data_IF_109997508533
#
_entry.id   IF_109997508533
#
_cell.length_a   1.000
_cell.length_b   1.000
_cell.length_c   1.000
_cell.angle_alpha   90.00
_cell.angle_beta   90.00
_cell.angle_gamma   90.00
#
_symmetry.space_group_name_H-M   'P 1'
#
loop_
_entity.id
_entity.type
_entity.pdbx_description
1 polymer ?
#
# COMPACT_ATOMS: atom_id res chain seq x y z
N UNK A 1 28.22 6.73 12.93
CA UNK A 1 27.37 7.96 12.35
C UNK A 1 26.35 7.87 13.95
N UNK A 2 26.53 8.55 14.84
CA UNK A 2 26.05 8.57 15.98
C UNK A 2 24.28 9.16 16.26
N UNK A 3 23.37 8.29 16.19
CA UNK A 3 21.63 8.47 15.93
C UNK A 3 21.11 9.30 17.51
N UNK A 4 22.32 9.36 18.39
CA UNK A 4 21.97 10.48 20.01
C UNK A 4 21.85 12.20 19.04
N UNK A 5 22.30 12.34 18.21
CA UNK A 5 23.00 13.95 17.73
C UNK A 5 21.64 14.76 17.28
N UNK A 6 20.68 13.68 16.72
CA UNK A 6 19.43 14.15 16.06
C UNK A 6 18.65 15.01 17.00
N UNK A 7 18.38 14.72 18.59
CA UNK A 7 17.40 14.91 18.96
C UNK A 7 17.49 15.76 20.11
N UNK A 8 18.74 16.03 20.22
CA UNK A 8 19.20 17.03 21.77
C UNK A 8 19.40 19.00 21.41
N UNK A 9 18.81 18.86 20.76
CA UNK A 9 19.38 20.96 20.12
C UNK A 9 18.32 21.88 20.22
N UNK A 10 16.58 21.67 20.38
CA UNK A 10 16.23 22.94 20.63
C UNK A 10 15.23 22.34 21.82
N UNK A 11 15.90 23.51 22.76
CA UNK A 11 14.57 23.47 23.74
C UNK A 11 13.71 24.66 23.47
N UNK A 12 12.14 24.38 24.08
CA UNK A 12 11.25 25.27 23.63
C UNK A 12 11.40 26.50 23.76
N UNK A 13 12.70 27.07 24.49
CA UNK A 13 12.81 28.25 24.64
C UNK A 13 14.01 29.27 23.36
N UNK A 14 14.70 28.09 22.83
CA UNK A 14 15.77 28.58 21.58
C UNK A 14 14.41 28.56 20.49
N UNK A 15 13.47 27.92 20.29
CA UNK A 15 11.97 27.96 19.43
C UNK A 15 11.49 29.27 19.19
N UNK A 16 11.40 30.48 20.32
CA UNK A 16 11.17 31.76 20.15
C UNK A 16 11.70 32.48 19.28
N UNK A 17 12.85 32.93 19.35
CA UNK A 17 13.86 33.50 18.43
C UNK A 17 13.80 33.02 16.78
N UNK A 18 13.83 32.17 16.75
CA UNK A 18 14.03 31.76 14.94
C UNK A 18 12.71 32.23 14.46
N UNK A 19 13.69 32.61 13.34
CA UNK A 19 12.38 33.09 12.10
C UNK A 19 11.80 32.28 11.97
N UNK A 20 10.35 32.66 11.04
CA UNK A 20 9.14 31.62 10.54
C UNK A 20 10.05 30.46 9.66
N UNK A 21 10.72 31.47 8.81
CA UNK A 21 11.47 30.39 7.46
C UNK A 21 12.38 29.36 8.18
N UNK A 22 13.17 29.67 9.20
CA UNK A 22 14.06 29.02 9.97
C UNK A 22 12.94 27.79 10.73
N UNK A 23 12.05 28.04 10.96
CA UNK A 23 11.19 27.46 11.79
C UNK A 23 10.79 25.99 10.86
N UNK A 24 10.06 27.09 9.79
CA UNK A 24 9.71 25.91 8.41
C UNK A 24 10.68 24.76 8.43
N UNK A 25 12.28 25.39 8.18
CA UNK A 25 13.05 24.03 7.56
C UNK A 25 13.22 23.65 8.79
N UNK A 26 13.17 24.00 10.06
CA UNK A 26 13.55 23.16 11.03
C UNK A 26 12.61 21.89 11.21
N UNK A 27 11.24 21.66 10.89
CA UNK A 27 10.45 20.73 10.65
C UNK A 27 10.21 20.09 9.96
N UNK A 28 10.58 20.60 8.04
CA UNK A 28 10.91 19.97 7.62
C UNK A 28 12.13 18.77 7.53
N UNK A 29 13.17 19.27 8.19
CA UNK A 29 14.70 18.28 8.79
C UNK A 29 13.59 17.07 9.84
N UNK A 30 13.09 17.98 10.84
CA UNK A 30 12.74 16.56 11.51
C UNK A 30 11.60 15.37 10.84
N UNK A 31 10.96 16.04 9.89
CA UNK A 31 9.93 15.54 9.52
C UNK A 31 10.41 14.24 8.23
N UNK A 32 11.87 14.91 7.75
CA UNK A 32 12.42 14.18 6.69
C UNK A 32 13.09 13.27 7.55
N UNK A 33 13.76 13.40 8.98
CA UNK A 33 14.25 12.49 9.85
C UNK A 33 13.64 11.38 10.44
N UNK A 34 12.08 11.60 10.77
CA UNK A 34 11.17 10.83 11.07
C UNK A 34 11.00 10.30 9.99
N UNK A 35 10.66 10.24 9.14
CA UNK A 35 10.71 9.73 7.88
C UNK A 35 12.00 8.39 7.85
N UNK A 36 13.18 8.68 8.01
CA UNK A 36 14.00 8.12 7.83
C UNK A 36 14.28 6.75 8.41
N UNK A 37 14.10 7.18 10.06
CA UNK A 37 13.89 6.75 11.02
C UNK A 37 12.83 5.72 11.15
N UNK A 38 11.78 5.70 10.30
CA UNK A 38 10.06 4.89 10.05
C UNK A 38 11.07 4.00 8.99
N UNK A 39 11.36 4.38 7.79
CA UNK A 39 11.73 3.48 6.97
C UNK A 39 12.75 2.78 7.67
N UNK A 40 13.82 2.87 8.16
CA UNK A 40 14.93 2.00 8.43
C UNK A 40 14.21 0.65 9.38
N UNK A 41 13.45 1.54 10.66
CA UNK A 41 12.87 0.58 10.94
C UNK A 41 11.46 -0.53 10.45
N UNK A 42 10.99 -0.28 9.57
CA UNK A 42 10.18 -1.00 8.60
C UNK A 42 11.43 -2.07 7.98
N UNK A 43 12.60 -1.75 7.09
CA UNK A 43 13.47 -2.28 6.28
C UNK A 43 13.78 -3.93 7.36
N UNK A 44 13.90 -3.07 8.81
CA UNK A 44 14.86 -4.07 9.66
C UNK A 44 13.61 -5.49 10.25
N UNK A 45 12.60 -4.84 10.72
CA UNK A 45 11.37 -5.38 10.76
C UNK A 45 11.07 -6.62 9.81
N UNK A 46 10.83 -6.48 8.11
CA UNK A 46 10.56 -7.24 7.32
C UNK A 46 12.02 -8.27 7.07
N UNK A 47 13.18 -7.61 7.33
CA UNK A 47 14.57 -8.74 7.38
C UNK A 47 14.30 -9.59 8.61
N UNK A 48 14.17 -9.16 9.78
CA UNK A 48 13.27 -10.25 10.55
C UNK A 48 12.37 -11.09 10.62
N UNK A 49 11.01 -10.69 9.91
CA UNK A 49 10.21 -11.51 9.39
C UNK A 49 10.41 -12.42 7.94
N UNK A 50 11.38 -12.21 7.50
CA UNK A 50 11.74 -13.42 6.35
C UNK A 50 12.33 -14.88 6.99
N UNK A 51 13.23 -14.43 8.04
CA UNK A 51 13.94 -15.84 8.62
C UNK A 51 13.03 -16.23 9.71
N UNK A 52 11.74 -15.57 10.19
CA UNK A 52 10.89 -15.59 11.62
C UNK A 52 10.10 -17.09 11.17
N UNK A 53 9.80 -18.15 11.88
CA UNK A 53 8.68 -18.96 12.07
C UNK A 53 7.65 -18.27 12.59
N UNK A 54 6.36 -18.95 12.56
CA UNK A 54 4.96 -18.25 12.64
C UNK A 54 4.90 -17.42 14.11
N UNK A 55 5.60 -17.65 14.99
CA UNK A 55 6.04 -17.40 16.89
C UNK A 55 6.01 -16.19 16.47
N UNK A 56 7.20 -15.50 15.91
CA UNK A 56 7.60 -14.08 16.01
C UNK A 56 7.02 -12.86 15.95
N UNK A 57 5.84 -13.09 14.98
CA UNK A 57 4.98 -12.39 14.69
C UNK A 57 4.24 -11.56 15.72
N UNK A 58 3.68 -12.51 16.73
CA UNK A 58 3.30 -11.55 18.20
C UNK A 58 4.13 -11.36 19.06
N UNK A 59 5.11 -11.37 18.84
CA UNK A 59 6.79 -11.07 19.32
C UNK A 59 6.39 -9.68 19.06
N UNK A 60 7.11 -9.41 17.43
CA UNK A 60 6.95 -8.48 17.15
C UNK A 60 6.02 -7.29 17.04
N UNK A 61 4.73 -7.95 16.66
CA UNK A 61 3.45 -6.80 17.29
C UNK A 61 3.56 -6.17 18.50
N UNK A 62 4.31 -7.40 19.87
CA UNK A 62 4.82 -6.40 20.85
C UNK A 62 5.15 -5.54 20.93
N UNK A 63 6.69 -5.62 20.59
CA UNK A 63 7.99 -4.38 20.85
C UNK A 63 7.27 -3.30 19.46
N UNK A 64 6.84 -3.50 18.73
CA UNK A 64 6.83 -2.46 17.37
C UNK A 64 5.49 -1.55 18.46
N UNK A 65 4.72 -1.82 18.32
CA UNK A 65 3.52 -1.89 18.54
C UNK A 65 2.44 -1.71 17.12
N UNK A 66 2.59 -2.53 16.23
CA UNK A 66 2.12 -2.55 14.94
C UNK A 66 1.05 -4.13 15.26
N UNK A 67 -0.11 -3.62 14.34
CA UNK A 67 -0.65 -4.96 14.08
C UNK A 67 -0.31 -5.85 13.62
N UNK A 68 -0.68 -7.48 13.91
CA UNK A 68 -0.39 -8.32 13.11
C UNK A 68 -0.28 -8.15 11.77
N UNK A 69 -1.50 -7.41 10.91
CA UNK A 69 -1.84 -7.67 9.74
C UNK A 69 -0.84 -6.20 8.89
N UNK A 70 -0.27 -5.24 9.64
CA UNK A 70 0.21 -4.42 9.76
C UNK A 70 2.04 -5.31 9.27
N UNK A 71 2.22 -6.10 9.94
CA UNK A 71 3.34 -7.10 9.82
C UNK A 71 3.61 -7.78 8.62
N UNK A 72 2.18 -8.43 8.59
CA UNK A 72 1.82 -9.08 7.60
C UNK A 72 2.13 -8.70 6.20
N UNK A 73 1.74 -7.54 5.93
CA UNK A 73 1.80 -6.52 5.21
C UNK A 73 3.87 -6.26 4.39
N UNK A 74 4.21 -6.21 5.37
CA UNK A 74 5.69 -5.76 5.37
C UNK A 74 6.12 -7.09 5.17
N UNK A 75 6.13 -8.48 5.09
CA UNK A 75 6.69 -9.43 4.89
C UNK A 75 6.11 -10.02 3.42
N UNK A 76 4.99 -9.76 3.46
CA UNK A 76 4.37 -9.99 1.75
C UNK A 76 3.28 -9.26 1.64
N UNK A 77 3.62 -8.04 0.79
CA UNK A 77 2.52 -7.34 0.34
C UNK A 77 1.01 -8.11 -0.66
N UNK A 78 0.31 -7.20 0.29
CA UNK A 78 -0.76 -7.90 -0.56
C UNK A 78 -1.12 -7.60 -2.55
N UNK A 79 -1.21 -8.37 -2.98
CA UNK A 79 -1.19 -8.41 -4.81
C UNK A 79 -2.28 -9.01 -5.03
N UNK A 80 -2.69 -8.31 -6.65
CA UNK A 80 -3.42 -8.87 -7.53
C UNK A 80 -3.06 -8.68 -9.13
N UNK A 81 -2.63 -9.75 -9.71
CA UNK A 81 -2.39 -9.98 -10.84
C UNK A 81 -3.62 -10.19 -11.96
N UNK A 82 -3.36 -8.60 -12.81
CA UNK A 82 -3.66 -8.25 -13.90
C UNK A 82 -4.60 -9.61 -14.54
N UNK A 83 -5.46 -9.90 -15.81
CA UNK A 83 -5.72 -11.15 -16.35
C UNK A 83 -6.00 -10.17 -17.43
N UNK A 84 -5.47 -9.92 -18.74
CA UNK A 84 -5.88 -9.35 -20.35
C UNK A 84 -6.06 -10.28 -20.30
N UNK A 85 -7.50 -9.94 -21.38
CA UNK A 85 -8.04 -10.80 -22.42
C UNK A 85 -7.56 -10.20 -24.46
N UNK A 86 -7.72 -10.76 -24.89
CA UNK A 86 -7.32 -10.11 -26.13
C UNK A 86 -7.76 -9.27 -26.56
N UNK A 87 -7.09 -8.16 -27.19
CA UNK A 87 -7.55 -7.17 -27.38
C UNK A 87 -8.28 -5.92 -27.11
N UNK A 88 -8.22 -6.24 -25.85
CA UNK A 88 -9.20 -4.61 -24.79
C UNK A 88 -8.63 -4.19 -24.25
N UNK A 89 -8.62 -2.74 -23.91
CA UNK A 89 -7.95 -1.94 -22.92
C UNK A 89 -8.57 -2.23 -21.47
N UNK A 90 -8.88 -3.51 -21.41
CA UNK A 90 -10.24 -4.35 -19.85
C UNK A 90 -8.85 -4.75 -19.15
N UNK A 91 -8.26 -4.51 -17.60
CA UNK A 91 -7.76 -5.29 -17.53
C UNK A 91 -8.60 -5.51 -16.15
N UNK A 92 -8.11 -6.97 -15.92
CA UNK A 92 -9.25 -7.96 -15.07
C UNK A 92 -8.41 -8.74 -13.59
N UNK A 93 -9.38 -8.25 -12.50
CA UNK A 93 -8.22 -9.32 -11.76
C UNK A 93 -9.29 -10.19 -11.07
N UNK A 94 -8.56 -11.36 -10.67
CA UNK A 94 -9.97 -12.17 -10.09
C UNK A 94 -10.35 -12.06 -8.89
N UNK A 95 -11.68 -12.32 -8.20
CA UNK A 95 -12.10 -12.03 -6.80
C UNK A 95 -12.95 -12.85 -6.82
N UNK A 96 -12.93 -14.15 -6.35
CA UNK A 96 -13.77 -14.74 -5.61
C UNK A 96 -13.96 -13.89 -4.51
N UNK A 97 -15.78 -13.75 -4.30
CA UNK A 97 -16.22 -13.42 -3.44
C UNK A 97 -15.45 -13.04 -1.69
N UNK A 98 -15.13 -11.87 -1.33
CA UNK A 98 -14.71 -11.22 0.27
C UNK A 98 -13.19 -12.07 0.50
N UNK A 99 -12.40 -11.97 -0.78
CA UNK A 99 -11.04 -12.00 -0.47
C UNK A 99 -10.14 -10.76 -0.59
N UNK A 100 -10.63 -9.75 -0.13
CA UNK A 100 -10.02 -8.82 -0.06
C UNK A 100 -10.41 -7.72 1.42
N UNK A 101 -9.48 -7.57 1.92
CA UNK A 101 -9.26 -6.84 2.89
C UNK A 101 -9.43 -4.96 2.49
N UNK A 102 -10.38 -4.71 3.28
CA UNK A 102 -10.72 -2.98 2.82
C UNK A 102 -9.79 -2.04 3.23
N UNK A 103 -8.70 -2.88 4.34
CA UNK A 103 -8.02 -1.30 5.42
C UNK A 103 -6.77 -1.54 4.83
N UNK A 104 -6.09 -2.68 3.93
CA UNK A 104 -4.76 -2.52 3.59
C UNK A 104 -4.66 -2.17 1.98
N UNK A 105 -3.47 -1.84 1.59
CA UNK A 105 -2.94 -1.78 0.64
C UNK A 105 -2.68 -2.85 -0.42
N UNK A 106 -3.20 -3.00 -1.89
CA UNK A 106 -3.17 -3.73 -2.81
C UNK A 106 -2.10 -3.02 -4.10
N UNK A 107 -1.02 -4.05 -4.40
CA UNK A 107 -0.76 -4.11 -5.10
C UNK A 107 -1.11 -4.73 -6.64
N UNK A 108 -1.68 -3.90 -7.83
CA UNK A 108 -1.63 -4.35 -8.98
C UNK A 108 -0.44 -4.35 -9.68
N UNK A 109 -0.97 -5.56 -9.95
CA UNK A 109 0.32 -6.23 -10.72
C UNK A 109 0.01 -6.44 -12.43
N UNK A 110 0.97 -6.73 -13.18
CA UNK A 110 0.99 -7.17 -14.93
C UNK A 110 0.96 -8.76 -14.38
N UNK A 111 0.71 -8.99 -15.87
CA UNK A 111 0.50 -10.50 -16.11
C UNK A 111 1.98 -11.14 -15.56
N UNK A 112 2.82 -10.80 -15.35
CA UNK A 112 4.14 -11.28 -14.60
C UNK A 112 4.44 -11.48 -13.46
N UNK A 113 3.35 -10.44 -12.43
CA UNK A 113 3.23 -10.85 -11.35
C UNK A 113 4.45 -10.20 -10.53
N UNK A 114 5.11 -9.97 -11.12
CA UNK A 114 6.39 -9.35 -10.62
C UNK A 114 6.01 -7.25 -10.93
N UNK A 115 5.66 -6.76 -12.05
CA UNK A 115 6.08 -5.37 -12.42
C UNK A 115 4.41 -4.64 -12.12
N UNK A 116 4.41 -3.91 -10.71
CA UNK A 116 3.51 -3.19 -9.92
C UNK A 116 3.29 -1.83 -11.08
N UNK A 117 1.63 -2.27 -11.31
CA UNK A 117 1.06 -0.66 -12.32
C UNK A 117 0.32 -0.22 -11.23
N UNK A 118 0.02 -0.32 -9.88
CA UNK A 118 -0.58 0.58 -9.21
C UNK A 118 -1.05 -0.11 -8.01
N UNK A 119 -0.75 0.89 -7.05
CA UNK A 119 -0.98 0.74 -5.42
C UNK A 119 -2.15 1.40 -5.22
N UNK A 120 -3.35 0.23 -4.73
CA UNK A 120 -5.05 1.20 -4.00
C UNK A 120 -5.70 0.24 -3.17
N UNK A 121 -6.12 1.15 -2.50
CA UNK A 121 -6.93 0.64 -0.87
C UNK A 121 -7.77 -0.66 -1.17
N UNK A 122 -7.73 -1.41 -0.77
CA UNK A 122 -8.54 -2.49 -0.89
C UNK A 122 -9.95 -2.12 -1.20
N UNK A 123 -10.18 -1.17 0.23
CA UNK A 123 -12.23 -0.84 -0.54
C UNK A 123 -12.08 -0.33 -1.52
N UNK A 124 -10.92 0.63 -2.34
CA UNK A 124 -11.47 0.62 -4.23
C UNK A 124 -11.37 -0.31 -4.44
N UNK A 125 -11.02 -1.67 -4.34
CA UNK A 125 -11.86 -2.84 -5.26
C UNK A 125 -12.72 -3.62 -4.94
N UNK A 126 -13.42 -3.46 -3.53
CA UNK A 126 -14.54 -3.73 -3.12
C UNK A 126 -15.20 -2.75 -3.69
N UNK A 127 -15.24 -1.54 -4.11
CA UNK A 127 -16.05 -0.52 -4.56
C UNK A 127 -16.60 -0.74 -6.18
N UNK A 128 -15.17 -0.95 -6.59
CA UNK A 128 -15.14 -1.10 -8.08
C UNK A 128 -16.01 -2.48 -8.10
N UNK A 129 -15.88 -3.87 -7.66
CA UNK A 129 -16.95 -4.66 -7.67
C UNK A 129 -18.21 -4.48 -7.83
N UNK A 130 -18.35 -3.25 -6.79
CA UNK A 130 -20.11 -3.11 -6.00
C UNK A 130 -20.61 -1.96 -7.55
N UNK A 131 -19.51 -1.55 -7.68
CA UNK A 131 -20.23 -0.71 -9.39
C UNK A 131 -20.35 -1.31 -10.27
N UNK A 132 -19.17 -2.59 -10.88
CA UNK A 132 -19.54 -3.44 -12.08
C UNK A 132 -20.54 -4.46 -11.47
N UNK A 133 -20.97 -5.06 -10.53
CA UNK A 133 -21.92 -6.11 -9.97
C UNK A 133 -23.42 -5.04 -10.52
N UNK A 134 -23.09 -3.94 -9.76
CA UNK A 134 -24.51 -3.30 -10.14
C UNK A 134 -25.00 -2.69 -11.41
N UNK A 135 -24.43 -2.24 -12.34
CA UNK A 135 -23.94 -2.50 -13.88
C UNK A 135 -24.97 -3.86 -14.67
N UNK A 136 -24.17 -4.68 -14.14
CA UNK A 136 -24.89 -6.20 -14.74
C UNK A 136 -26.20 -6.67 -14.34
N UNK A 137 -26.49 -6.32 -13.12
CA UNK A 137 -27.59 -6.64 -12.31
C UNK A 137 -28.53 -5.72 -13.32
N UNK A 138 -28.53 -4.54 -13.80
CA UNK A 138 -29.55 -4.22 -14.53
C UNK A 138 -29.56 -5.04 -16.24
N UNK A 139 -28.42 -5.25 -16.36
CA UNK A 139 -28.41 -5.99 -18.03
C UNK A 139 -28.60 -7.27 -17.58
N UNK A 140 -28.77 -8.32 -16.54
CA UNK A 140 -29.26 -9.27 -16.07
C UNK A 140 -29.28 -9.32 -14.90
N UNK A 141 -30.72 -9.39 -14.20
CA UNK A 141 -31.22 -9.69 -13.08
C UNK A 141 -30.99 -10.94 -12.34
N UNK A 142 -30.29 -11.79 -12.83
CA UNK A 142 -29.97 -13.21 -12.11
C UNK A 142 -28.81 -13.43 -11.66
N UNK A 143 -28.16 -12.41 -11.60
CA UNK A 143 -26.29 -12.55 -11.65
C UNK A 143 -26.70 -11.69 -10.50
N UNK A 144 -25.77 -12.84 -9.87
CA UNK A 144 -25.65 -12.71 -7.97
C UNK A 144 -23.90 -12.32 -8.12
N UNK A 145 -23.27 -12.76 -8.44
CA UNK A 145 -21.72 -12.19 -8.23
C UNK A 145 -20.97 -12.40 -9.26
N UNK A 146 -19.81 -11.31 -9.48
CA UNK A 146 -18.84 -11.32 -10.23
C UNK A 146 -17.74 -12.10 -9.85
N UNK A 147 -16.99 -12.55 -10.83
CA UNK A 147 -15.89 -13.59 -10.64
C UNK A 147 -14.03 -12.73 -10.44
N UNK A 148 -14.39 -11.55 -11.53
CA UNK A 148 -13.83 -11.02 -12.11
C UNK A 148 -13.80 -9.21 -12.32
N UNK A 149 -12.99 -8.26 -11.85
CA UNK A 149 -13.52 -6.67 -12.03
C UNK A 149 -12.62 -6.26 -12.14
N UNK A 150 -13.26 -5.62 -13.39
CA UNK A 150 -12.33 -4.49 -14.45
C UNK A 150 -11.51 -3.49 -13.61
N UNK A 151 -10.30 -3.61 -13.52
CA UNK A 151 -9.53 -1.96 -12.56
C UNK A 151 -8.89 -1.60 -13.67
N UNK A 152 -9.33 -1.57 -15.00
CA UNK A 152 -8.08 -0.64 -15.92
C UNK A 152 -8.55 1.20 -15.73
N UNK A 153 -9.54 1.05 -14.56
CA UNK A 153 -9.65 2.85 -14.44
C UNK A 153 -8.49 3.15 -12.97
N UNK A 154 -8.25 2.11 -12.59
CA UNK A 154 -6.83 2.21 -11.58
C UNK A 154 -5.46 2.07 -11.97
N UNK A 155 -5.34 2.08 -13.51
CA UNK A 155 -3.64 1.33 -14.11
C UNK A 155 -4.04 2.97 -15.01
N UNK A 156 -2.45 3.28 -14.85
CA UNK A 156 -1.88 4.48 -15.60
C UNK A 156 -2.46 4.03 -17.23
N UNK A 157 -2.38 5.26 -18.18
CA UNK A 157 -2.88 5.37 -19.05
C UNK A 157 -2.22 4.06 -20.19
N UNK A 158 -2.19 3.44 -20.88
CA UNK A 158 -1.31 2.38 -21.59
C UNK A 158 -0.23 3.11 -23.02
N UNK A 159 0.55 3.58 -23.07
CA UNK A 159 1.02 4.23 -24.16
C UNK A 159 1.00 3.01 -25.19
N UNK A 160 0.35 3.44 -25.90
CA UNK A 160 -0.03 2.36 -27.65
C UNK A 160 1.59 2.61 -28.00
N UNK A 161 2.15 1.85 -27.86
CA UNK A 161 3.13 1.71 -29.04
C UNK A 161 2.93 1.96 -30.11
N UNK A 162 3.56 3.10 -30.83
CA UNK A 162 2.84 3.84 -31.94
C UNK A 162 3.63 2.79 -33.29
N UNK A 163 2.59 2.45 -34.08
CA UNK A 163 3.06 1.24 -35.15
C UNK A 163 3.87 2.25 -36.07
#
# INVERSE_FOLDING_TARGET
MDTASLGAGLSAEGLADLSLEDLIAAHGRLAAAEESVRAAMYERISNELEFAGHGRLSELARITGLSREKLRQLRRPYYRSIVRRDGESAAYIKQPSDNVHPDVDYQIRDTDRTTVLAVVPGQTILDLRRRQLAAYLTEDPRRTNISMVDVAELLPPQSNPTT
#
